data_IF_554971301021
#
_entry.id   IF_554971301021
#
_cell.length_a   1.000
_cell.length_b   1.000
_cell.length_c   1.000
_cell.angle_alpha   90.00
_cell.angle_beta   90.00
_cell.angle_gamma   90.00
#
_symmetry.space_group_name_H-M   'P 1'
#
loop_
_entity.id
_entity.type
_entity.pdbx_description
1 polymer ?
#
# COMPACT_ATOMS: atom_id res chain seq x y z
N UNK A 1 -26.04 -10.99 -11.72
CA UNK A 1 -25.18 -11.55 -10.90
C UNK A 1 -23.73 -12.03 -11.21
N UNK A 2 -22.64 -11.62 -10.31
CA UNK A 2 -21.33 -12.10 -11.42
C UNK A 2 -20.91 -13.62 -11.09
N UNK A 3 -20.52 -14.05 -12.44
CA UNK A 3 -20.64 -15.35 -12.76
C UNK A 3 -19.00 -15.58 -11.95
N UNK A 4 -19.67 -17.20 -11.28
CA UNK A 4 -18.14 -17.60 -10.21
C UNK A 4 -17.22 -18.17 -11.36
N UNK A 5 -16.00 -18.31 -11.22
CA UNK A 5 -15.33 -19.61 -11.64
C UNK A 5 -14.48 -19.84 -10.48
N UNK A 6 -14.77 -21.28 -10.21
CA UNK A 6 -13.93 -21.78 -9.25
C UNK A 6 -12.57 -22.57 -10.34
N UNK A 7 -11.58 -23.29 -9.07
CA UNK A 7 -11.03 -24.29 -9.19
C UNK A 7 -11.55 -25.06 -10.66
N UNK A 8 -10.54 -25.84 -11.39
CA UNK A 8 -10.82 -27.00 -12.37
C UNK A 8 -10.88 -27.83 -11.48
N UNK A 9 -12.01 -28.60 -12.13
CA UNK A 9 -12.38 -30.11 -11.74
C UNK A 9 -11.39 -31.19 -12.26
N UNK A 10 -11.16 -32.66 -12.22
CA UNK A 10 -11.25 -33.55 -12.61
C UNK A 10 -10.99 -33.82 -14.14
N UNK A 11 -12.20 -33.23 -14.85
CA UNK A 11 -12.66 -33.15 -16.33
C UNK A 11 -12.19 -31.91 -17.02
N UNK A 12 -11.78 -30.54 -16.28
CA UNK A 12 -11.50 -29.38 -16.35
C UNK A 12 -9.65 -29.67 -16.91
N UNK A 13 -9.42 -30.62 -16.19
CA UNK A 13 -8.03 -30.82 -15.79
C UNK A 13 -7.57 -31.69 -17.29
N UNK A 14 -8.28 -32.77 -17.32
CA UNK A 14 -8.67 -33.92 -19.14
C UNK A 14 -8.33 -32.87 -19.96
N UNK A 15 -9.16 -31.90 -20.01
CA UNK A 15 -9.11 -31.45 -21.35
C UNK A 15 -7.87 -30.10 -21.38
N UNK A 16 -7.14 -30.15 -20.38
CA UNK A 16 -5.89 -29.23 -20.17
C UNK A 16 -4.86 -30.19 -20.65
N UNK A 17 -5.07 -31.48 -20.11
CA UNK A 17 -3.63 -32.69 -20.92
C UNK A 17 -3.96 -32.96 -22.14
N UNK A 18 -4.70 -32.80 -23.13
CA UNK A 18 -5.29 -33.17 -24.53
C UNK A 18 -4.15 -32.75 -25.32
N UNK A 19 -3.40 -31.53 -25.45
CA UNK A 19 -2.29 -31.21 -25.78
C UNK A 19 -1.13 -32.13 -26.10
N UNK A 20 -0.78 -32.78 -24.45
CA UNK A 20 0.23 -33.84 -24.25
C UNK A 20 0.01 -34.84 -25.16
N UNK A 21 -1.65 -35.75 -24.52
CA UNK A 21 -2.01 -36.56 -25.09
C UNK A 21 -0.88 -36.85 -27.02
N UNK A 22 -2.08 -35.63 -27.50
CA UNK A 22 -1.76 -35.55 -28.56
C UNK A 22 -0.43 -35.45 -29.31
N UNK A 23 0.61 -34.98 -28.35
CA UNK A 23 1.69 -34.88 -29.09
C UNK A 23 2.20 -36.77 -28.52
N UNK A 24 1.64 -37.48 -28.00
CA UNK A 24 2.77 -38.92 -27.40
C UNK A 24 2.48 -39.25 -26.26
N UNK A 25 2.57 -38.25 -25.47
CA UNK A 25 2.70 -38.68 -24.08
C UNK A 25 1.75 -39.24 -23.41
N UNK A 26 1.65 -40.03 -22.15
CA UNK A 26 0.49 -40.71 -21.42
C UNK A 26 1.46 -40.36 -19.97
N UNK A 27 0.63 -39.94 -18.99
CA UNK A 27 0.39 -40.25 -17.82
C UNK A 27 0.25 -41.38 -17.11
N UNK A 28 1.31 -41.53 -15.95
CA UNK A 28 1.20 -42.85 -15.10
C UNK A 28 -0.45 -42.47 -14.11
N UNK A 29 -1.02 -43.87 -13.79
CA UNK A 29 -1.94 -43.34 -13.27
C UNK A 29 -2.48 -42.42 -12.00
N UNK A 30 -1.03 -42.04 -10.94
CA UNK A 30 -0.89 -41.57 -10.25
C UNK A 30 -0.45 -40.27 -10.82
N UNK A 31 0.24 -39.87 -11.25
CA UNK A 31 0.72 -38.53 -11.98
C UNK A 31 -0.19 -37.93 -12.04
N UNK A 32 -1.34 -37.96 -12.69
CA UNK A 32 -2.67 -37.03 -12.85
C UNK A 32 -3.26 -36.43 -11.76
N UNK A 33 -3.12 -37.39 -10.53
CA UNK A 33 -3.20 -36.92 -9.25
C UNK A 33 -2.65 -35.83 -8.59
N UNK A 34 -1.51 -36.29 -8.78
CA UNK A 34 -0.26 -35.40 -8.52
C UNK A 34 -0.57 -34.03 -9.27
N UNK A 35 -0.90 -33.28 -10.60
CA UNK A 35 -1.22 -32.77 -10.99
C UNK A 35 -2.16 -31.57 -10.22
N UNK A 36 -2.67 -32.29 -9.56
CA UNK A 36 -4.44 -31.82 -8.75
C UNK A 36 -3.34 -31.17 -7.55
N UNK A 37 -2.73 -31.98 -6.98
CA UNK A 37 -2.43 -31.61 -5.66
C UNK A 37 -1.36 -30.66 -5.79
N UNK A 38 -0.30 -30.73 -6.56
CA UNK A 38 -0.03 -29.18 -6.98
C UNK A 38 -0.20 -27.93 -7.26
N UNK A 39 -1.47 -28.08 -7.87
CA UNK A 39 -1.73 -26.87 -8.57
C UNK A 39 -3.11 -26.75 -7.40
N UNK A 40 -3.82 -27.50 -7.24
CA UNK A 40 -4.93 -26.91 -6.62
C UNK A 40 -6.30 -26.94 -7.71
N UNK A 41 -6.10 -27.57 -8.95
CA UNK A 41 -7.11 -27.03 -10.23
C UNK A 41 -6.64 -25.42 -10.31
N UNK A 42 -5.79 -24.45 -9.89
CA UNK A 42 -5.52 -23.19 -10.43
C UNK A 42 -5.12 -23.37 -11.89
N UNK A 43 -6.03 -22.77 -12.83
CA UNK A 43 -5.89 -22.61 -14.37
C UNK A 43 -4.21 -22.11 -14.40
N UNK A 44 -4.15 -21.36 -14.21
CA UNK A 44 -2.28 -20.56 -13.92
C UNK A 44 -1.59 -21.49 -13.89
N UNK A 45 -1.51 -22.28 -12.55
CA UNK A 45 -0.89 -22.90 -11.99
C UNK A 45 -0.59 -24.44 -12.73
N UNK A 46 -2.08 -24.92 -13.38
CA UNK A 46 -1.76 -26.03 -14.56
C UNK A 46 -1.63 -25.25 -15.54
N UNK A 47 -1.64 -24.93 -16.06
CA UNK A 47 -0.85 -24.08 -17.18
C UNK A 47 1.12 -24.32 -16.87
N UNK A 48 1.30 -23.52 -16.15
CA UNK A 48 2.72 -23.39 -15.66
C UNK A 48 3.22 -24.94 -15.96
N UNK A 49 2.53 -25.74 -15.18
CA UNK A 49 2.95 -26.57 -14.94
C UNK A 49 2.90 -27.76 -15.95
N UNK A 50 2.12 -27.66 -16.67
CA UNK A 50 2.02 -28.28 -18.04
C UNK A 50 2.93 -27.55 -19.27
N UNK A 51 2.88 -26.34 -19.35
CA UNK A 51 4.41 -25.64 -19.97
C UNK A 51 5.89 -26.19 -19.83
N UNK A 52 5.77 -26.32 -18.46
CA UNK A 52 7.44 -26.81 -17.95
C UNK A 52 7.25 -28.59 -17.94
N UNK A 53 6.35 -29.43 -18.47
CA UNK A 53 6.61 -30.69 -18.32
C UNK A 53 6.37 -31.09 -20.22
N UNK A 54 5.62 -30.05 -20.88
CA UNK A 54 6.07 -30.21 -22.43
C UNK A 54 7.93 -29.30 -22.80
N UNK A 55 8.05 -28.96 -21.95
CA UNK A 55 9.74 -28.45 -22.40
C UNK A 55 10.35 -29.48 -22.08
N UNK A 56 9.96 -30.08 -20.72
CA UNK A 56 11.25 -31.17 -20.51
C UNK A 56 10.65 -32.58 -20.88
N UNK A 57 9.63 -32.73 -21.88
CA UNK A 57 9.31 -34.09 -22.51
C UNK A 57 10.37 -34.67 -22.96
N UNK A 58 10.66 -36.43 -23.49
CA UNK A 58 11.10 -37.04 -24.39
C UNK A 58 10.07 -36.84 -25.68
N UNK A 59 10.72 -37.29 -26.93
CA UNK A 59 10.08 -37.38 -27.87
C UNK A 59 8.78 -38.45 -27.80
N UNK A 60 8.64 -39.22 -27.24
CA UNK A 60 7.61 -40.50 -26.59
C UNK A 60 7.99 -40.74 -25.08
N UNK A 61 6.53 -40.09 -23.78
CA UNK A 61 7.29 -40.33 -22.42
C UNK A 61 5.77 -40.21 -21.88
N UNK A 62 6.30 -41.58 -21.00
CA UNK A 62 5.42 -41.90 -19.69
C UNK A 62 5.72 -40.96 -19.06
N UNK A 63 4.80 -40.21 -18.41
CA UNK A 63 5.46 -39.14 -17.47
C UNK A 63 4.49 -39.61 -16.05
N UNK A 64 6.09 -40.14 -15.06
CA UNK A 64 5.57 -40.67 -13.47
C UNK A 64 5.40 -39.26 -12.61
N UNK A 65 4.81 -39.71 -11.59
CA UNK A 65 4.63 -39.12 -10.78
C UNK A 65 6.04 -38.14 -9.91
N UNK A 66 7.56 -38.77 -9.83
CA UNK A 66 8.62 -37.65 -9.80
C UNK A 66 8.89 -37.11 -10.90
N UNK A 67 8.00 -37.10 -11.99
CA UNK A 67 8.89 -35.89 -12.84
C UNK A 67 7.50 -34.62 -12.92
N UNK A 68 6.17 -35.08 -12.55
CA UNK A 68 5.36 -34.35 -11.88
C UNK A 68 5.56 -33.08 -11.20
N UNK A 69 6.72 -34.16 -9.78
CA UNK A 69 6.93 -33.75 -8.46
C UNK A 69 8.26 -32.75 -9.28
N UNK A 70 9.15 -32.82 -10.25
CA UNK A 70 10.46 -32.44 -10.29
C UNK A 70 10.08 -30.96 -11.05
N UNK A 71 8.67 -31.22 -12.26
CA UNK A 71 8.06 -30.17 -12.48
C UNK A 71 7.81 -28.69 -11.72
N UNK A 72 6.67 -29.20 -11.19
CA UNK A 72 6.85 -28.55 -9.93
C UNK A 72 7.18 -27.87 -9.25
N UNK A 73 8.68 -28.61 -8.66
CA UNK A 73 9.63 -27.84 -7.85
C UNK A 73 10.20 -26.30 -9.50
N UNK A 74 10.56 -27.08 -10.19
CA UNK A 74 10.94 -26.23 -11.33
C UNK A 74 10.57 -24.75 -11.15
N UNK A 75 8.66 -25.17 -11.26
CA UNK A 75 7.93 -24.13 -11.17
C UNK A 75 7.82 -22.88 -10.65
N UNK A 76 8.26 -23.57 -9.25
CA UNK A 76 8.03 -23.00 -7.39
C UNK A 76 9.49 -21.73 -7.66
N UNK A 77 10.11 -22.56 -8.24
CA UNK A 77 11.78 -21.46 -8.56
C UNK A 77 11.74 -20.52 -9.60
N UNK A 78 11.87 -21.22 -10.80
CA UNK A 78 11.56 -20.40 -12.12
C UNK A 78 10.26 -19.52 -12.05
N UNK A 79 9.18 -19.89 -11.69
CA UNK A 79 7.78 -18.41 -12.26
C UNK A 79 7.80 -18.10 -10.77
N UNK A 80 8.22 -17.84 -9.89
CA UNK A 80 7.87 -17.56 -8.44
C UNK A 80 7.55 -16.67 -8.30
N UNK A 81 7.39 -15.80 -9.65
CA UNK A 81 6.48 -14.14 -9.26
C UNK A 81 4.95 -14.33 -9.61
N UNK A 82 4.63 -15.49 -10.40
CA UNK A 82 3.42 -15.92 -10.69
C UNK A 82 2.84 -16.47 -9.79
N UNK A 83 3.15 -17.14 -8.61
CA UNK A 83 2.91 -17.51 -6.99
C UNK A 83 2.35 -16.51 -6.74
N UNK A 84 3.72 -15.16 -6.77
CA UNK A 84 3.67 -14.48 -6.20
C UNK A 84 2.38 -13.68 -5.75
N UNK A 85 1.64 -13.39 -7.58
CA UNK A 85 0.88 -12.37 -7.67
C UNK A 85 -0.46 -13.26 -7.43
N UNK A 86 -0.83 -14.16 -7.77
CA UNK A 86 -1.71 -15.02 -6.83
C UNK A 86 -1.65 -14.93 -5.56
N UNK A 87 -0.79 -14.97 -4.52
CA UNK A 87 -0.84 -14.75 -3.40
C UNK A 87 -1.11 -13.38 -3.02
N UNK A 88 -0.15 -12.33 -3.72
CA UNK A 88 -0.50 -10.96 -3.86
C UNK A 88 -2.39 -10.88 -3.99
N UNK A 89 -2.96 -11.29 -4.72
CA UNK A 89 -4.47 -11.36 -5.13
C UNK A 89 -5.63 -11.89 -3.90
N UNK A 90 -4.54 -12.54 -2.92
CA UNK A 90 -5.22 -12.98 -1.57
C UNK A 90 -5.26 -11.49 -0.86
N UNK A 91 -6.14 -11.60 0.03
CA UNK A 91 -6.66 -10.32 1.19
C UNK A 91 -5.86 -11.11 2.10
N UNK A 92 -5.55 -10.42 3.27
CA UNK A 92 -4.45 -10.36 3.63
C UNK A 92 -5.10 -11.44 4.91
N UNK A 93 -6.10 -11.64 5.35
CA UNK A 93 -6.63 -12.73 6.14
C UNK A 93 -6.71 -13.82 5.54
N UNK A 94 -7.01 -13.89 3.99
CA UNK A 94 -6.92 -15.31 3.30
C UNK A 94 -5.40 -15.67 3.74
N UNK A 95 -4.52 -14.46 3.14
CA UNK A 95 -2.80 -15.07 3.11
C UNK A 95 -2.45 -15.74 4.87
N UNK A 96 -3.35 -14.72 6.00
CA UNK A 96 -2.55 -15.10 6.92
C UNK A 96 -3.55 -16.64 7.26
N UNK A 97 -4.61 -17.20 6.94
CA UNK A 97 -5.36 -18.87 7.05
C UNK A 97 -3.76 -19.63 6.32
N UNK A 98 -4.08 -19.03 4.62
CA UNK A 98 -3.01 -20.13 3.86
C UNK A 98 -1.35 -20.01 4.83
N UNK A 99 -0.91 -19.12 5.31
CA UNK A 99 0.19 -19.26 6.21
C UNK A 99 0.23 -20.66 6.99
N UNK A 100 -1.03 -20.36 7.69
CA UNK A 100 -1.54 -21.36 8.58
C UNK A 100 -1.57 -22.48 8.55
N UNK A 101 -2.51 -22.83 7.13
CA UNK A 101 -2.50 -23.83 6.55
C UNK A 101 -1.12 -24.45 6.03
N UNK A 102 -0.53 -23.83 5.82
CA UNK A 102 0.58 -24.03 5.19
C UNK A 102 1.29 -24.82 6.38
N UNK A 103 0.97 -25.01 7.47
CA UNK A 103 1.81 -25.61 8.65
C UNK A 103 1.01 -26.83 9.36
N UNK A 104 -0.42 -26.62 9.08
CA UNK A 104 -1.39 -27.42 10.01
C UNK A 104 -2.55 -27.25 9.30
N UNK A 105 -3.53 -28.19 9.30
CA UNK A 105 -5.33 -28.32 9.09
C UNK A 105 -5.85 -27.19 10.07
N UNK A 106 -6.55 -25.88 9.48
CA UNK A 106 -7.34 -25.22 10.42
C UNK A 106 -8.69 -25.86 10.52
N UNK A 107 -9.18 -25.55 11.81
CA UNK A 107 -10.33 -25.76 11.75
C UNK A 107 -11.85 -25.04 11.14
N UNK A 108 -12.62 -25.41 11.03
CA UNK A 108 -13.61 -24.89 10.34
C UNK A 108 -14.08 -23.79 11.58
N UNK A 109 -14.28 -23.95 12.53
CA UNK A 109 -14.74 -23.46 13.67
C UNK A 109 -13.63 -22.03 13.80
N UNK A 110 -13.01 -22.05 13.21
CA UNK A 110 -11.32 -20.72 13.44
C UNK A 110 -11.90 -19.87 11.94
N UNK A 111 -12.43 -20.42 11.05
CA UNK A 111 -12.95 -19.79 10.06
C UNK A 111 -14.42 -19.28 9.92
N UNK A 112 -14.47 -17.66 9.38
CA UNK A 112 -15.61 -17.64 8.71
C UNK A 112 -16.21 -18.31 7.78
N UNK A 113 -17.47 -18.35 7.19
CA UNK A 113 -17.76 -18.81 5.84
C UNK A 113 -17.08 -18.02 4.74
N UNK A 114 -17.14 -16.82 5.29
CA UNK A 114 -16.33 -15.87 3.76
C UNK A 114 -15.01 -16.16 3.59
N UNK A 115 -14.18 -16.43 4.45
CA UNK A 115 -12.98 -16.80 4.58
C UNK A 115 -12.75 -18.07 4.29
N UNK A 116 -13.43 -19.22 4.55
CA UNK A 116 -13.38 -20.36 3.90
C UNK A 116 -13.61 -20.43 2.84
N UNK A 117 -14.77 -19.73 2.19
CA UNK A 117 -15.05 -20.05 0.64
C UNK A 117 -13.86 -18.94 -0.39
N UNK A 118 -13.51 -18.16 0.33
CA UNK A 118 -11.93 -16.95 -0.40
C UNK A 118 -10.84 -18.06 -0.49
N UNK A 119 -10.37 -19.25 0.05
CA UNK A 119 -9.33 -20.04 -0.27
C UNK A 119 -9.98 -21.43 -0.66
N UNK A 120 -11.09 -21.88 -0.78
CA UNK A 120 -11.66 -23.09 -2.04
C UNK A 120 -11.97 -22.32 -3.17
N UNK A 121 -13.10 -21.36 -3.44
CA UNK A 121 -13.01 -21.04 -4.51
C UNK A 121 -12.07 -20.78 -5.32
N UNK A 122 -10.73 -20.31 -5.09
CA UNK A 122 -9.06 -20.49 -5.57
C UNK A 122 -8.62 -21.85 -5.65
N UNK A 123 -8.89 -22.78 -5.10
CA UNK A 123 -8.11 -23.34 -5.22
C UNK A 123 -7.00 -24.36 -4.16
N UNK A 124 -6.72 -23.24 -3.29
CA UNK A 124 -5.97 -23.20 -2.59
C UNK A 124 -6.38 -23.89 -1.39
N UNK A 125 -7.62 -24.27 -0.88
CA UNK A 125 -7.95 -25.32 0.50
C UNK A 125 -9.11 -25.98 0.12
N UNK A 126 -9.39 -26.76 0.71
CA UNK A 126 -10.42 -27.91 0.63
C UNK A 126 -11.03 -28.52 2.25
N UNK A 127 -12.42 -28.60 2.45
CA UNK A 127 -12.50 -28.72 3.21
C UNK A 127 -12.23 -30.62 3.97
N UNK A 128 -11.73 -30.95 4.64
CA UNK A 128 -11.92 -32.49 4.90
C UNK A 128 -12.82 -33.07 6.29
N UNK A 129 -14.19 -33.28 6.48
CA UNK A 129 -14.98 -33.04 7.37
C UNK A 129 -14.72 -31.60 8.10
N UNK A 130 -14.33 -31.45 9.42
CA UNK A 130 -14.31 -30.17 9.92
C UNK A 130 -12.98 -29.43 9.98
N UNK A 131 -12.09 -29.85 9.34
CA UNK A 131 -11.34 -29.27 8.77
C UNK A 131 -10.50 -28.67 8.04
N UNK A 132 -10.27 -27.55 7.30
CA UNK A 132 -9.57 -27.05 6.18
C UNK A 132 -8.44 -27.53 5.91
N UNK A 133 -8.17 -28.36 4.69
CA UNK A 133 -6.83 -28.49 4.27
C UNK A 133 -6.48 -27.96 3.16
N UNK A 134 -4.95 -27.93 2.89
CA UNK A 134 -4.34 -27.50 2.20
C UNK A 134 -4.75 -28.12 0.62
N UNK A 135 -5.16 -27.92 -0.88
CA UNK A 135 -5.20 -28.08 -1.58
C UNK A 135 -3.96 -27.87 -2.75
N UNK A 136 -3.29 -27.33 -2.49
CA UNK A 136 -2.57 -26.42 -3.59
C UNK A 136 -1.20 -26.31 -3.02
N UNK A 137 -0.06 -27.93 -3.53
CA UNK A 137 1.29 -27.73 -2.94
C UNK A 137 2.07 -26.54 -2.89
N UNK A 138 2.10 -25.85 -4.21
CA UNK A 138 2.87 -24.42 -5.03
C UNK A 138 2.53 -23.55 -3.70
N UNK A 139 1.22 -23.40 -3.76
CA UNK A 139 1.17 -22.03 -2.99
C UNK A 139 1.14 -23.20 -1.35
N UNK A 140 0.97 -23.88 -0.69
CA UNK A 140 1.25 -24.26 0.26
C UNK A 140 2.94 -24.01 1.03
N UNK A 141 3.54 -24.05 0.06
CA UNK A 141 5.09 -23.91 -0.51
C UNK A 141 5.33 -22.36 0.21
N UNK A 142 4.83 -21.90 -1.32
CA UNK A 142 5.15 -20.34 -0.72
C UNK A 142 4.51 -20.01 0.29
N UNK A 143 3.50 -20.17 0.73
CA UNK A 143 3.30 -19.40 2.00
C UNK A 143 4.00 -20.14 3.30
N UNK A 144 4.29 -21.16 3.49
CA UNK A 144 5.77 -21.40 4.28
C UNK A 144 6.75 -20.49 4.35
N UNK A 145 7.21 -19.97 3.18
CA UNK A 145 8.21 -19.08 2.91
C UNK A 145 7.94 -17.50 3.55
N UNK A 146 6.54 -17.35 3.39
CA UNK A 146 6.02 -15.85 3.69
C UNK A 146 5.28 -15.68 5.32
N UNK A 147 5.19 -17.15 5.55
CA UNK A 147 4.54 -17.36 7.62
C UNK A 147 5.42 -16.61 8.16
N UNK A 148 6.93 -16.21 8.22
CA UNK A 148 7.30 -15.95 9.08
C UNK A 148 7.42 -14.56 9.14
N UNK A 149 7.20 -13.45 7.84
CA UNK A 149 6.87 -12.10 7.24
C UNK A 149 5.56 -11.60 8.02
N UNK A 150 4.23 -12.58 7.73
CA UNK A 150 3.12 -12.50 8.31
C UNK A 150 3.11 -12.42 10.03
N UNK A 151 3.75 -13.42 10.53
CA UNK A 151 3.36 -14.05 12.13
C UNK A 151 3.89 -12.44 12.64
N UNK A 152 5.38 -12.11 11.95
CA UNK A 152 6.21 -10.81 12.49
C UNK A 152 5.16 -9.65 12.18
N UNK A 153 4.60 -9.18 11.37
CA UNK A 153 3.24 -8.22 11.15
C UNK A 153 2.03 -8.12 12.30
N UNK A 154 1.85 -9.68 12.37
CA UNK A 154 0.89 -9.91 13.47
C UNK A 154 1.13 -9.60 14.92
N UNK A 155 3.07 -10.01 15.02
CA UNK A 155 3.15 -9.31 16.56
C UNK A 155 3.38 -8.08 16.80
N UNK A 156 3.62 -7.24 15.78
CA UNK A 156 4.14 -5.81 15.94
C UNK A 156 2.92 -5.03 15.87
N UNK A 157 2.10 -5.57 14.79
CA UNK A 157 0.55 -4.84 14.61
C UNK A 157 -0.29 -5.30 15.13
N UNK A 158 -0.48 -6.46 15.35
CA UNK A 158 -1.80 -7.33 15.96
C UNK A 158 -2.45 -6.69 17.15
N UNK A 159 -1.95 -5.87 17.73
CA UNK A 159 -2.61 -6.03 18.65
C UNK A 159 -2.41 -4.12 19.33
N UNK A 160 -3.42 -3.43 19.71
CA UNK A 160 -3.11 -2.16 20.36
C UNK A 160 -1.72 -1.59 21.13
N UNK A 161 -1.28 -2.58 22.07
CA UNK A 161 0.10 -2.74 22.69
C UNK A 161 1.23 -2.60 21.57
N UNK A 162 0.93 -3.78 20.54
CA UNK A 162 1.92 -3.82 19.69
C UNK A 162 2.18 -2.64 18.69
N UNK A 163 0.98 -2.43 18.19
CA UNK A 163 1.24 -0.85 18.12
C UNK A 163 1.46 0.26 18.47
N UNK A 164 1.64 0.18 19.60
CA UNK A 164 2.07 0.90 20.60
C UNK A 164 3.50 1.40 20.61
N UNK A 165 4.17 0.17 20.78
CA UNK A 165 5.56 0.03 20.70
C UNK A 165 6.16 -0.04 19.71
N UNK A 166 5.83 0.26 18.67
CA UNK A 166 6.19 -0.24 17.30
C UNK A 166 6.21 0.94 16.24
N UNK A 167 5.25 1.85 16.28
CA UNK A 167 4.61 2.90 15.51
C UNK A 167 5.59 4.20 15.12
N UNK A 168 6.53 4.10 16.29
CA UNK A 168 7.46 5.46 15.82
C UNK A 168 7.95 4.62 15.27
N UNK A 169 9.16 3.39 15.43
CA UNK A 169 10.01 3.22 14.78
C UNK A 169 9.80 2.96 12.89
N UNK A 170 8.17 2.17 12.81
CA UNK A 170 7.60 2.36 11.33
C UNK A 170 7.92 4.12 10.76
N UNK A 171 7.44 5.05 12.00
CA UNK A 171 7.41 6.42 11.05
C UNK A 171 9.05 6.86 11.08
N UNK A 172 9.70 6.43 12.17
CA UNK A 172 11.16 7.14 11.80
C UNK A 172 11.67 5.97 10.05
N UNK A 173 11.35 5.02 10.23
CA UNK A 173 11.76 4.42 8.70
C UNK A 173 11.27 4.84 7.38
N UNK A 174 9.72 5.35 7.98
CA UNK A 174 9.27 5.73 6.77
C UNK A 174 9.70 7.85 6.42
N UNK A 175 10.49 7.80 7.40
CA UNK A 175 11.19 9.31 7.40
C UNK A 175 12.34 9.28 6.50
N UNK A 176 12.43 8.43 6.78
CA UNK A 176 14.11 8.04 6.56
C UNK A 176 13.92 7.74 5.16
N UNK A 177 12.86 6.66 4.07
CA UNK A 177 12.87 6.49 2.90
C UNK A 177 12.37 7.44 2.08
N UNK A 178 11.68 8.64 2.76
CA UNK A 178 11.27 9.86 1.60
C UNK A 178 12.57 10.73 2.18
N UNK A 179 12.92 10.99 2.93
CA UNK A 179 13.61 11.95 3.43
C UNK A 179 15.13 11.89 2.11
N UNK A 180 15.56 13.02 1.47
CA UNK A 180 16.31 13.10 0.67
C UNK A 180 17.41 14.19 0.68
N UNK A 181 18.45 13.93 0.49
CA UNK A 181 19.68 14.98 0.37
C UNK A 181 19.11 16.49 0.22
N UNK A 182 18.60 16.66 -0.67
CA UNK A 182 17.46 17.59 -0.97
C UNK A 182 16.72 18.63 -0.02
N UNK A 183 15.79 16.81 0.47
CA UNK A 183 15.27 17.91 1.97
C UNK A 183 15.72 18.70 2.39
N UNK A 184 14.31 19.74 2.44
CA UNK A 184 14.62 21.07 3.50
C UNK A 184 14.83 20.99 5.18
N UNK A 185 16.23 21.38 5.41
CA UNK A 185 17.03 20.61 6.78
C UNK A 185 16.26 21.16 7.70
N UNK A 186 15.76 22.19 8.18
CA UNK A 186 14.41 22.86 8.94
C UNK A 186 13.14 22.15 9.09
N UNK A 187 12.63 21.91 8.01
CA UNK A 187 11.32 21.05 7.84
C UNK A 187 11.44 19.67 8.35
N UNK A 188 12.80 18.95 8.15
CA UNK A 188 12.95 17.52 8.41
C UNK A 188 13.14 17.75 10.02
N UNK A 189 13.91 18.24 10.64
CA UNK A 189 14.17 18.52 12.01
C UNK A 189 12.58 18.50 12.47
N UNK A 190 11.97 19.50 12.17
CA UNK A 190 10.55 19.14 12.89
C UNK A 190 9.82 18.56 12.65
N UNK A 191 9.81 17.34 11.19
CA UNK A 191 9.50 15.79 11.34
C UNK A 191 9.75 15.44 12.44
N UNK A 192 10.96 15.05 12.36
CA UNK A 192 11.59 14.24 13.15
C UNK A 192 11.82 14.46 15.28
N UNK A 193 11.04 16.01 15.38
CA UNK A 193 11.49 16.03 16.39
C UNK A 193 9.67 15.43 17.05
N UNK A 194 9.06 15.92 15.40
CA UNK A 194 7.27 15.02 15.92
C UNK A 194 7.18 13.72 16.08
N UNK A 195 7.75 12.69 15.65
CA UNK A 195 8.00 11.55 15.87
C UNK A 195 8.66 11.19 17.31
N UNK A 196 9.81 11.92 17.53
CA UNK A 196 10.55 11.37 18.62
C UNK A 196 9.66 11.79 19.67
N UNK A 197 8.73 13.03 19.75
CA UNK A 197 7.69 13.51 20.79
C UNK A 197 6.53 12.11 20.82
N UNK A 198 6.46 11.83 20.48
CA UNK A 198 4.90 10.41 19.89
C UNK A 198 5.14 9.90 21.41
N UNK A 199 6.17 9.56 21.81
CA UNK A 199 6.18 8.24 22.55
C UNK A 199 6.00 8.45 23.75
N UNK A 200 6.52 10.24 24.25
CA UNK A 200 6.69 10.52 25.85
C UNK A 200 5.35 11.73 25.54
N UNK A 201 5.01 11.81 24.92
CA UNK A 201 3.63 12.53 24.88
C UNK A 201 2.71 12.72 23.89
N UNK A 202 1.63 11.80 23.05
CA UNK A 202 1.47 12.13 21.98
C UNK A 202 0.62 13.73 21.78
N UNK A 203 0.58 14.42 22.70
CA UNK A 203 0.32 16.16 22.70
C UNK A 203 0.81 16.89 21.92
N UNK A 204 2.38 16.71 21.88
CA UNK A 204 3.42 17.37 22.33
C UNK A 204 4.48 16.95 20.54
N UNK A 205 3.92 16.06 20.38
CA UNK A 205 3.94 16.11 18.85
C UNK A 205 3.05 16.78 17.85
N UNK A 206 1.86 16.87 18.39
CA UNK A 206 0.78 17.74 17.62
C UNK A 206 1.15 19.37 17.87
N UNK A 207 1.89 19.46 18.98
CA UNK A 207 2.21 20.63 18.99
C UNK A 207 4.01 21.34 18.31
N UNK A 208 4.11 20.43 17.83
CA UNK A 208 5.13 20.91 16.22
C UNK A 208 4.72 20.99 15.11
N UNK A 209 3.32 20.72 14.78
CA UNK A 209 2.57 20.54 13.16
C UNK A 209 2.71 21.76 13.17
N UNK A 210 2.47 22.66 13.96
CA UNK A 210 2.30 23.86 12.97
C UNK A 210 3.73 24.51 12.31
N UNK A 211 4.83 24.49 13.33
CA UNK A 211 6.02 24.84 12.61
C UNK A 211 6.07 23.83 11.32
N UNK A 212 6.02 22.59 11.06
CA UNK A 212 6.04 22.21 10.09
C UNK A 212 4.73 22.34 9.01
N UNK A 213 3.58 22.52 9.42
CA UNK A 213 3.18 23.47 8.21
C UNK A 213 3.44 24.90 8.14
N UNK A 214 3.94 25.50 8.92
CA UNK A 214 4.57 27.06 8.49
C UNK A 214 5.76 27.04 7.98
N UNK A 215 6.62 25.93 8.05
CA UNK A 215 8.18 25.80 6.96
C UNK A 215 7.68 25.41 5.97
N UNK A 216 7.06 24.92 5.66
CA UNK A 216 6.47 24.05 4.34
C UNK A 216 5.92 25.14 3.02
N UNK A 217 4.43 26.24 3.79
CA UNK A 217 4.34 27.48 3.75
C UNK A 217 5.16 28.29 3.00
N UNK A 218 5.98 28.59 3.88
CA UNK A 218 7.56 29.49 3.48
C UNK A 218 8.32 28.99 2.19
N UNK A 219 8.60 27.58 1.93
CA UNK A 219 9.52 26.99 1.29
C UNK A 219 8.62 27.08 -0.54
N UNK A 220 6.91 27.01 -0.22
CA UNK A 220 6.37 27.22 -0.78
C UNK A 220 6.24 28.09 -1.88
N UNK A 221 6.25 29.50 -1.01
CA UNK A 221 5.94 30.83 -1.32
C UNK A 221 8.22 31.20 -1.91
N UNK A 222 8.47 30.95 -1.08
CA UNK A 222 10.31 30.97 -1.86
C UNK A 222 10.02 30.34 -3.46
N UNK A 223 9.37 29.40 -3.67
CA UNK A 223 9.50 28.91 -5.05
C UNK A 223 8.36 29.97 -5.72
N UNK A 224 7.29 29.88 -5.76
CA UNK A 224 5.77 29.88 -6.17
C UNK A 224 5.96 31.89 -6.42
N UNK A 225 7.04 32.75 -5.81
CA UNK A 225 6.71 34.21 -5.46
C UNK A 225 8.39 34.72 -5.55
N UNK A 226 8.31 35.76 -6.52
CA UNK A 226 9.57 36.46 -6.29
C UNK A 226 9.41 36.99 -5.03
N UNK A 227 10.97 37.67 -4.74
CA UNK A 227 11.87 37.86 -3.19
C UNK A 227 10.87 38.73 -2.63
N UNK A 228 10.14 39.50 -3.25
CA UNK A 228 9.33 41.13 -2.40
C UNK A 228 7.85 40.19 -2.31
N UNK A 229 7.81 38.94 -2.36
CA UNK A 229 6.06 38.32 -1.77
C UNK A 229 4.87 39.15 -2.68
N UNK A 230 4.79 39.26 -3.71
CA UNK A 230 4.38 40.18 -4.48
C UNK A 230 3.44 39.00 -5.31
N UNK A 231 2.21 38.92 -5.07
CA UNK A 231 1.32 37.89 -5.97
C UNK A 231 1.08 38.74 -7.47
N UNK A 232 1.34 37.90 -8.45
CA UNK A 232 1.18 37.92 -9.71
C UNK A 232 0.06 38.72 -10.19
N UNK A 233 -0.29 39.54 -10.87
CA UNK A 233 -1.41 40.52 -11.45
C UNK A 233 -2.41 39.39 -12.26
N UNK A 234 -2.08 37.91 -12.98
CA UNK A 234 -2.59 37.59 -13.44
C UNK A 234 -3.50 36.90 -12.76
N UNK A 235 -2.72 36.27 -11.92
CA UNK A 235 -3.92 35.23 -10.65
C UNK A 235 -4.79 35.95 -10.20
N UNK A 236 -4.28 37.57 -9.68
CA UNK A 236 -5.72 38.42 -9.08
C UNK A 236 -6.90 38.66 -10.37
N UNK A 237 -6.34 38.72 -11.55
CA UNK A 237 -7.19 38.97 -12.58
C UNK A 237 -8.20 37.54 -12.91
N UNK A 238 -8.04 36.42 -13.49
CA UNK A 238 -8.52 35.19 -13.01
C UNK A 238 -9.15 35.35 -11.87
N UNK A 239 -8.71 35.21 -10.86
CA UNK A 239 -9.69 34.63 -9.57
C UNK A 239 -10.77 35.79 -9.67
N UNK A 240 -10.56 37.38 -9.67
CA UNK A 240 -11.82 38.15 -9.81
C UNK A 240 -12.49 37.88 -10.98
N UNK A 241 -12.28 37.56 -12.14
CA UNK A 241 -13.54 37.31 -13.68
C UNK A 241 -13.60 36.03 -13.16
N UNK A 242 -13.39 34.72 -12.05
CA UNK A 242 -14.05 33.58 -11.86
C UNK A 242 -15.20 34.26 -10.75
N UNK A 243 -15.24 35.16 -10.33
CA UNK A 243 -16.15 35.54 -9.45
C UNK A 243 -16.07 34.71 -7.66
N UNK A 244 -14.83 35.04 -7.59
CA UNK A 244 -14.17 34.41 -5.83
C UNK A 244 -14.86 35.30 -5.19
N UNK A 245 -15.45 35.36 -3.87
CA UNK A 245 -15.73 36.40 -2.74
C UNK A 245 -14.28 35.63 -1.74
N UNK A 246 -13.76 36.83 -1.51
CA UNK A 246 -12.51 36.68 -0.31
C UNK A 246 -11.00 36.14 -0.42
N UNK A 247 -10.64 37.17 -2.23
CA UNK A 247 -9.74 36.73 -1.95
C UNK A 247 -9.02 37.41 -1.17
N UNK A 248 -7.99 37.23 -0.29
CA UNK A 248 -7.08 37.76 0.98
C UNK A 248 -6.26 38.48 0.37
N UNK A 249 -6.57 39.72 -0.49
CA UNK A 249 -6.03 40.93 -0.96
C UNK A 249 -4.97 41.47 -0.18
N UNK A 250 -3.76 42.04 0.39
CA UNK A 250 -3.05 42.22 1.51
C UNK A 250 -2.19 43.31 0.17
N UNK A 251 -3.11 44.13 -0.63
CA UNK A 251 -2.93 45.17 -1.75
C UNK A 251 -1.82 44.37 -2.62
N UNK A 252 -1.87 43.00 -3.27
CA UNK A 252 -1.26 42.65 -3.95
C UNK A 252 0.08 41.89 -3.17
N UNK A 253 -0.15 41.59 -1.84
CA UNK A 253 0.76 40.84 -1.45
C UNK A 253 0.31 39.56 -0.81
N UNK A 254 1.42 39.16 -0.87
CA UNK A 254 1.47 37.41 0.15
C UNK A 254 1.13 38.09 1.78
N UNK A 255 -0.27 37.52 1.71
CA UNK A 255 -0.70 38.00 3.95
C UNK A 255 0.03 37.16 4.89
N UNK A 256 -0.18 37.77 6.09
CA UNK A 256 0.64 37.47 6.78
C UNK A 256 0.49 35.95 7.75
N UNK A 257 -1.67 36.09 7.42
CA UNK A 257 -1.86 34.89 8.23
C UNK A 257 -1.89 33.58 7.39
N UNK A 258 -1.68 32.78 8.35
CA UNK A 258 -1.52 31.13 7.67
C UNK A 258 -2.34 30.55 7.08
N UNK A 259 -3.49 30.63 7.78
CA UNK A 259 -5.36 30.37 6.97
C UNK A 259 -5.25 31.36 6.09
N UNK A 260 -4.96 32.30 5.37
CA UNK A 260 -5.02 32.98 4.23
C UNK A 260 -4.32 32.53 3.68
N UNK A 261 -3.24 32.51 3.37
CA UNK A 261 -1.99 31.68 2.71
C UNK A 261 -2.46 30.34 2.32
N UNK A 262 -2.72 29.49 3.56
CA UNK A 262 -3.23 28.46 2.86
C UNK A 262 -4.58 28.86 1.49
N UNK A 263 -5.63 29.96 1.57
CA UNK A 263 -6.64 29.97 0.96
C UNK A 263 -5.97 30.20 -0.01
N UNK A 264 -5.10 31.01 -0.52
CA UNK A 264 -4.01 31.39 -1.68
C UNK A 264 -3.69 30.24 -2.17
N UNK A 265 -3.21 29.35 -1.71
CA UNK A 265 -2.67 28.26 -2.39
C UNK A 265 -3.75 27.27 -2.62
N UNK A 266 -4.99 27.25 -1.99
CA UNK A 266 -5.72 25.90 -2.51
C UNK A 266 -6.74 27.26 -4.17
N UNK A 267 -6.20 28.16 -4.47
CA UNK A 267 -6.62 29.14 -5.33
C UNK A 267 -5.73 28.53 -6.48
N UNK A 268 -4.29 28.75 -5.56
CA UNK A 268 -3.27 28.61 -6.66
C UNK A 268 -3.36 27.27 -7.37
N UNK A 269 -3.53 26.04 -6.68
CA UNK A 269 -3.53 24.26 -7.08
C UNK A 269 -5.02 24.41 -7.95
N UNK A 270 -5.77 25.67 -7.93
CA UNK A 270 -6.84 25.33 -8.71
C UNK A 270 -7.83 24.63 -7.63
N UNK A 271 -9.35 25.27 -8.44
CA UNK A 271 -10.55 24.92 -7.62
C UNK A 271 -11.39 24.33 -9.16
N UNK A 272 -12.77 24.23 -8.53
CA UNK A 272 -14.09 24.39 -9.41
C UNK A 272 -14.54 25.07 -10.51
N UNK A 273 -13.59 26.44 -10.03
CA UNK A 273 -14.08 27.49 -10.66
C UNK A 273 -12.74 28.12 -11.51
N UNK A 274 -11.18 27.62 -10.91
CA UNK A 274 -9.98 28.25 -11.35
C UNK A 274 -9.15 27.42 -11.54
N UNK A 275 -8.41 27.40 -12.78
CA UNK A 275 -7.34 26.37 -13.09
C UNK A 275 -6.25 26.88 -12.28
N UNK A 276 -5.13 25.62 -12.49
CA UNK A 276 -4.03 25.42 -11.61
C UNK A 276 -3.20 26.41 -12.40
N UNK A 277 -2.24 27.54 -11.44
CA UNK A 277 -1.97 28.56 -11.92
C UNK A 277 -0.36 28.13 -11.01
N UNK A 278 -0.24 27.25 -10.11
CA UNK A 278 1.04 26.73 -9.43
C UNK A 278 1.68 26.45 -10.21
N UNK A 279 3.21 27.09 -10.65
CA UNK A 279 4.39 26.31 -11.30
C UNK A 279 5.09 25.30 -10.84
N UNK A 280 4.87 25.05 -9.43
CA UNK A 280 5.90 23.87 -8.82
C UNK A 280 4.67 23.06 -8.14
N UNK A 281 4.18 23.31 -7.41
CA UNK A 281 3.23 23.10 -6.35
C UNK A 281 2.13 22.11 -6.65
N UNK A 282 2.08 20.99 -6.26
CA UNK A 282 0.66 20.41 -6.73
C UNK A 282 -0.49 20.41 -5.88
N UNK A 283 -1.92 19.96 -6.14
CA UNK A 283 -2.71 19.61 -4.92
C UNK A 283 -2.65 19.30 -3.60
N UNK A 284 -1.50 18.46 -4.03
CA UNK A 284 -1.80 17.09 -2.64
C UNK A 284 -1.20 17.87 -1.62
N UNK A 285 0.02 18.51 -1.93
CA UNK A 285 0.99 19.43 -0.91
C UNK A 285 0.12 20.51 -0.56
N UNK A 286 -0.71 20.89 -1.61
CA UNK A 286 -1.73 21.45 -0.41
C UNK A 286 -2.46 21.62 0.02
N UNK A 287 -3.08 19.80 0.13
CA UNK A 287 -3.94 19.54 1.12
C UNK A 287 -3.47 19.16 2.54
N UNK A 288 -2.18 18.73 2.11
CA UNK A 288 -1.23 17.78 3.21
C UNK A 288 -0.95 19.63 4.27
N UNK A 289 -0.44 20.84 3.54
CA UNK A 289 -0.56 21.86 4.48
C UNK A 289 -1.67 22.58 5.27
N UNK A 290 -3.04 22.40 4.52
CA UNK A 290 -4.16 22.74 4.89
C UNK A 290 -4.41 21.79 5.72
N UNK A 291 -4.04 20.56 5.65
CA UNK A 291 -4.57 19.46 7.18
C UNK A 291 -4.00 19.94 8.04
N UNK A 292 -2.28 20.08 7.92
CA UNK A 292 -1.68 19.85 9.37
C UNK A 292 -1.50 21.44 9.14
N UNK A 293 -1.31 22.53 9.09
CA UNK A 293 -1.79 23.82 9.38
C UNK A 293 -3.90 23.88 10.32
N UNK A 294 -4.64 23.03 9.85
CA UNK A 294 -5.87 22.92 10.38
C UNK A 294 -5.56 22.08 12.15
N UNK A 295 -4.20 20.95 11.91
CA UNK A 295 -4.67 20.49 13.46
C UNK A 295 -3.56 20.93 13.93
N UNK A 296 -2.29 21.72 13.51
CA UNK A 296 -1.95 23.05 14.14
C UNK A 296 -2.43 23.79 15.09
N UNK A 297 -4.05 24.06 14.50
CA UNK A 297 -4.57 25.33 15.35
C UNK A 297 -5.43 24.80 16.05
N UNK A 298 -5.80 23.31 15.67
CA UNK A 298 -6.68 22.55 16.87
C UNK A 298 -5.28 22.24 18.10
N UNK A 299 -4.57 22.07 17.68
CA UNK A 299 -3.15 21.52 18.81
C UNK A 299 -3.26 23.28 19.97
N UNK A 300 -2.89 24.62 19.53
CA UNK A 300 -3.12 25.44 20.17
C UNK A 300 -4.19 26.00 20.75
N UNK A 301 -5.21 25.59 20.43
CA UNK A 301 -6.48 25.70 21.21
C UNK A 301 -6.89 24.57 21.69
N UNK A 302 -6.12 23.16 21.88
CA UNK A 302 -6.04 22.33 23.13
C UNK A 302 -6.50 22.70 24.21
N UNK A 303 -6.10 23.38 24.79
CA UNK A 303 -6.34 23.76 25.83
C UNK A 303 -7.99 24.40 25.95
N UNK A 304 -8.58 24.77 25.25
CA UNK A 304 -10.29 25.28 24.92
C UNK A 304 -10.83 23.75 25.29
N UNK A 305 -10.62 22.90 24.72
CA UNK A 305 -11.01 21.78 25.07
C UNK A 305 -10.99 20.33 25.95
N UNK A 306 -10.72 20.51 26.85
CA UNK A 306 -10.28 20.14 27.64
C UNK A 306 -10.37 18.01 28.22
N UNK A 307 -11.68 17.63 27.36
CA UNK A 307 -12.18 16.73 27.35
C UNK A 307 -11.54 15.54 26.08
N UNK A 308 -10.90 16.34 25.16
CA UNK A 308 -10.48 15.99 23.62
C UNK A 308 -9.08 15.18 23.88
N UNK A 309 -9.18 13.75 24.41
CA UNK A 309 -7.69 13.51 24.76
C UNK A 309 -6.63 12.69 23.42
N UNK A 310 -5.97 13.77 22.99
CA UNK A 310 -5.02 12.87 22.05
C UNK A 310 -4.28 11.77 22.05
N UNK A 311 -5.01 10.58 21.47
CA UNK A 311 -4.51 9.22 21.43
C UNK A 311 -3.29 8.93 20.28
N UNK A 312 -2.30 8.01 20.91
CA UNK A 312 -1.13 8.06 20.46
C UNK A 312 -1.29 7.63 18.77
N UNK A 313 -2.69 6.89 18.49
CA UNK A 313 -2.94 6.62 16.29
C UNK A 313 -3.49 8.19 16.67
N UNK A 314 -4.09 9.18 16.61
CA UNK A 314 -4.31 10.07 15.96
C UNK A 314 -3.21 10.83 15.72
N UNK A 315 -2.42 11.40 16.85
CA UNK A 315 -0.76 11.62 17.11
C UNK A 315 0.21 10.95 15.65
N UNK A 316 -0.19 9.96 15.64
CA UNK A 316 1.05 8.78 14.75
C UNK A 316 0.21 8.86 13.14
N UNK A 317 -1.16 9.38 13.23
CA UNK A 317 -1.63 9.74 11.62
C UNK A 317 -1.43 11.10 11.43
N UNK A 318 -1.08 12.11 12.17
CA UNK A 318 -0.56 13.18 11.75
C UNK A 318 0.82 13.43 11.65
N UNK A 319 1.36 12.73 12.80
CA UNK A 319 2.80 12.58 11.94
C UNK A 319 3.30 11.81 10.62
N UNK A 320 2.09 10.76 10.31
CA UNK A 320 2.66 10.20 9.01
C UNK A 320 1.75 11.24 8.21
N UNK A 321 1.02 11.99 8.26
CA UNK A 321 0.93 13.10 7.24
C UNK A 321 1.74 13.91 6.62
N UNK A 322 2.57 14.64 8.00
CA UNK A 322 4.03 15.42 7.67
C UNK A 322 4.82 14.66 7.30
N UNK A 323 5.14 13.45 7.27
CA UNK A 323 6.27 12.82 6.41
C UNK A 323 5.71 12.80 4.92
N UNK A 324 4.43 12.71 4.80
CA UNK A 324 3.54 12.20 3.48
C UNK A 324 4.30 13.85 2.56
N UNK A 325 3.72 15.08 3.41
CA UNK A 325 4.31 16.62 3.15
C UNK A 325 6.14 16.66 3.02
N UNK A 326 6.95 16.08 3.98
CA UNK A 326 8.03 16.05 3.07
C UNK A 326 8.30 15.34 1.57
N UNK A 327 7.94 13.97 1.64
CA UNK A 327 8.15 13.38 0.16
C UNK A 327 7.28 14.53 -0.99
N UNK A 328 5.95 14.81 -0.73
CA UNK A 328 5.25 15.66 -1.58
C UNK A 328 5.75 17.12 -2.17
N UNK A 329 6.39 18.10 -0.88
CA UNK A 329 7.06 18.95 -1.27
C UNK A 329 8.49 18.80 -1.83
N UNK A 330 9.36 17.89 -1.29
CA UNK A 330 10.49 17.73 -1.68
C UNK A 330 10.51 17.50 -3.59
N UNK A 331 9.64 16.73 -4.01
CA UNK A 331 8.96 16.18 -5.46
C UNK A 331 8.72 17.19 -5.82
N UNK A 332 7.85 18.21 -5.49
CA UNK A 332 7.36 19.36 -6.05
C UNK A 332 8.31 20.16 -6.32
N UNK A 333 9.24 20.93 -5.46
CA UNK A 333 10.49 21.62 -5.15
C UNK A 333 11.70 21.27 -6.41
N UNK A 334 11.94 19.79 -6.47
CA UNK A 334 12.76 19.07 -7.08
C UNK A 334 12.68 19.53 -8.77
N UNK A 335 11.42 19.97 -9.03
CA UNK A 335 10.98 20.14 -10.22
C UNK A 335 11.36 21.27 -10.58
N UNK A 336 11.58 22.51 -9.73
CA UNK A 336 11.77 23.71 -9.69
C UNK A 336 13.61 24.20 -10.12
N UNK A 337 14.34 23.21 -9.73
CA UNK A 337 15.75 23.45 -10.02
C UNK A 337 15.88 23.13 -11.83
N UNK A 338 15.07 22.26 -12.21
CA UNK A 338 15.12 21.96 -13.67
C UNK A 338 14.67 23.06 -14.68
N UNK A 339 13.88 24.17 -14.02
CA UNK A 339 13.59 25.43 -14.64
C UNK A 339 14.45 26.83 -14.60
N UNK A 340 15.35 26.67 -14.05
CA UNK A 340 16.27 27.76 -14.05
C UNK A 340 18.16 27.10 -14.85
#
# INVERSE_FOLDING_TARGET
>A
MPVRVGALDEKDIDAFLEPLSDAGCTLEGSARKEISNWTGGVPLLVCALLARLWNVRGETSTLSKPDIDQAAEAVLDEQRELVGALWDDCAGESQADLAKLAATDVSRADLSESRRRAVEDRGFGRMAGTRLRSACRLMQRYATQQAPAIADLKRLFGSSAGFEANIRSALEMRLEQVATPRTDRLLRDFVNRAVRDLDENPELAVNVVRGIATRALSLVWEAELPSDQTLPADWLHEWKHAGLKNIPDDHGKLPRGYGHQCNILRLLTGTDKVRRQSRYVRKVTCRLIDHLQSVGDFGQHRPDFPETKVTLGFAASIVLAAIALVESLTADLSSSDLSR
#
